data_IF_550451644320
#
_entry.id   IF_550451644320
#
_cell.length_a   1.000
_cell.length_b   1.000
_cell.length_c   1.000
_cell.angle_alpha   90.00
_cell.angle_beta   90.00
_cell.angle_gamma   90.00
#
_symmetry.space_group_name_H-M   'P 1'
#
loop_
_entity.id
_entity.type
_entity.pdbx_description
1 polymer ?
#
# COMPACT_ATOMS: atom_id res chain seq x y z
N UNK A 1 -11.32 -22.66 -8.00
CA UNK A 1 -10.42 -20.88 -7.79
C UNK A 1 -11.57 -20.11 -7.66
N UNK A 2 -11.17 -18.75 -7.59
CA UNK A 2 -11.67 -17.75 -7.80
C UNK A 2 -12.67 -17.29 -6.48
N UNK A 3 -11.88 -17.45 -5.25
CA UNK A 3 -12.34 -17.21 -3.48
C UNK A 3 -11.84 -15.61 -3.27
N UNK A 4 -12.91 -14.78 -3.00
CA UNK A 4 -12.12 -13.56 -2.40
C UNK A 4 -13.11 -12.98 -1.60
N UNK A 5 -12.94 -12.60 -0.38
CA UNK A 5 -13.38 -12.13 1.18
C UNK A 5 -13.27 -10.58 1.15
N UNK A 6 -14.13 -10.08 1.41
CA UNK A 6 -14.61 -8.33 2.16
C UNK A 6 -13.90 -9.10 3.62
N UNK A 7 -13.33 -8.26 3.94
CA UNK A 7 -12.65 -8.35 5.57
C UNK A 7 -13.10 -6.94 6.02
N UNK A 8 -13.48 -6.75 7.02
CA UNK A 8 -14.40 -5.75 7.83
C UNK A 8 -13.84 -5.56 8.84
N UNK A 9 -12.59 -4.89 9.19
CA UNK A 9 -11.99 -4.81 10.74
C UNK A 9 -12.54 -3.76 11.41
N UNK A 10 -12.89 -3.62 12.90
CA UNK A 10 -13.83 -3.02 14.07
C UNK A 10 -12.37 -2.27 14.72
N UNK A 11 -11.29 -2.91 15.07
CA UNK A 11 -10.06 -2.99 15.86
C UNK A 11 -9.59 -1.51 15.27
N UNK A 12 -9.44 -1.40 13.83
CA UNK A 12 -9.12 0.29 12.92
C UNK A 12 -10.03 0.97 13.03
N UNK A 13 -11.46 1.44 13.42
CA UNK A 13 -12.13 2.03 13.84
C UNK A 13 -13.10 2.21 13.10
N UNK A 14 -13.67 1.02 12.27
CA UNK A 14 -14.27 0.85 11.30
C UNK A 14 -15.77 0.85 12.47
N UNK A 15 -17.09 1.80 11.89
CA UNK A 15 -17.89 1.39 13.22
C UNK A 15 -19.32 0.40 12.62
N UNK A 16 -20.25 -0.37 13.47
CA UNK A 16 -21.04 -0.61 13.14
C UNK A 16 -21.94 0.17 12.49
N UNK A 17 -22.15 1.51 12.84
CA UNK A 17 -23.10 1.77 12.08
C UNK A 17 -22.80 2.17 10.47
N UNK A 18 -20.93 2.59 10.27
CA UNK A 18 -20.52 2.14 8.69
C UNK A 18 -20.51 1.08 8.07
N UNK A 19 -20.37 0.28 9.16
CA UNK A 19 -21.12 -1.65 8.49
C UNK A 19 -22.15 -1.60 7.82
N UNK A 20 -23.22 -1.31 8.61
CA UNK A 20 -24.98 -1.12 8.24
C UNK A 20 -24.86 -0.31 7.02
N UNK A 21 -24.04 0.65 7.12
CA UNK A 21 -24.10 1.92 5.99
C UNK A 21 -23.76 1.37 4.39
N UNK A 22 -22.51 0.37 4.89
CA UNK A 22 -22.34 -0.43 3.34
C UNK A 22 -23.21 -1.26 3.31
N UNK A 23 -24.02 -2.23 4.12
CA UNK A 23 -25.34 -3.13 3.64
C UNK A 23 -26.28 -2.41 2.79
N UNK A 24 -26.78 -1.17 3.38
CA UNK A 24 -27.49 0.04 2.76
C UNK A 24 -27.34 0.00 1.43
N UNK A 25 -26.32 0.85 1.11
CA UNK A 25 -25.60 1.04 0.12
C UNK A 25 -25.19 -0.08 -0.89
N UNK A 26 -24.80 -1.33 -0.64
CA UNK A 26 -25.06 -2.18 -1.49
C UNK A 26 -26.00 -2.78 -1.62
N UNK A 27 -27.36 -2.87 -0.91
CA UNK A 27 -28.39 -3.02 -0.99
C UNK A 27 -29.12 -2.09 -2.65
N UNK A 28 -28.79 -1.11 -1.77
CA UNK A 28 -29.09 -0.14 -2.73
C UNK A 28 -28.69 0.54 -4.47
N UNK A 29 -27.49 -0.55 -4.50
CA UNK A 29 -26.77 -0.43 -5.79
C UNK A 29 -27.25 -1.85 -6.69
N UNK A 30 -27.59 -2.95 -5.58
CA UNK A 30 -27.14 -4.18 -6.39
C UNK A 30 -28.34 -5.18 -5.16
N UNK A 31 -29.46 -5.12 -5.57
CA UNK A 31 -30.47 -5.33 -3.99
C UNK A 31 -30.20 -7.18 -4.61
N UNK A 32 -30.57 -7.56 -3.10
CA UNK A 32 -30.01 -9.00 -3.21
C UNK A 32 -28.81 -9.38 -2.49
N UNK A 33 -27.64 -8.83 -3.00
CA UNK A 33 -26.75 -9.09 -3.37
C UNK A 33 -25.78 -9.27 -2.04
N UNK A 34 -26.19 -8.57 -0.81
CA UNK A 34 -25.58 -8.68 0.40
C UNK A 34 -26.61 -10.20 0.79
N UNK A 35 -27.47 -10.66 0.90
CA UNK A 35 -27.66 -11.86 1.57
C UNK A 35 -27.24 -12.87 0.64
N UNK A 36 -27.01 -12.79 -0.33
CA UNK A 36 -26.02 -14.24 -2.03
C UNK A 36 -24.90 -14.35 -1.25
N UNK A 37 -24.14 -13.29 -0.30
CA UNK A 37 -22.69 -13.61 0.10
C UNK A 37 -22.93 -14.26 1.33
N UNK A 38 -21.81 -15.12 1.39
CA UNK A 38 -21.59 -16.34 2.74
C UNK A 38 -20.91 -15.11 3.69
N UNK A 39 -21.46 -15.15 4.80
CA UNK A 39 -21.04 -14.01 5.90
C UNK A 39 -20.67 -14.70 7.23
N UNK A 40 -19.73 -14.25 7.16
CA UNK A 40 -18.99 -14.67 9.04
C UNK A 40 -18.54 -13.62 10.22
N UNK A 41 -18.34 -13.67 11.14
CA UNK A 41 -17.94 -13.17 12.52
C UNK A 41 -16.86 -13.61 12.79
N UNK A 42 -16.15 -13.27 12.89
CA UNK A 42 -14.33 -13.12 13.18
C UNK A 42 -14.67 -13.14 15.09
N UNK A 43 -13.45 -13.41 15.86
CA UNK A 43 -13.19 -12.91 16.80
C UNK A 43 -12.90 -11.63 17.50
N UNK A 44 -12.90 -11.19 16.89
CA UNK A 44 -12.19 -9.63 17.47
C UNK A 44 -13.32 -9.13 17.01
N UNK A 45 -14.61 -9.39 16.40
CA UNK A 45 -16.08 -8.45 16.21
C UNK A 45 -15.80 -8.06 15.04
N UNK A 46 -15.27 -7.97 14.13
CA UNK A 46 -15.11 -8.05 12.80
C UNK A 46 -15.54 -8.87 11.52
N UNK A 47 -16.14 -8.43 10.55
CA UNK A 47 -17.12 -9.32 9.33
C UNK A 47 -16.71 -9.78 8.52
N UNK A 48 -16.77 -10.82 7.98
CA UNK A 48 -16.17 -11.10 6.69
C UNK A 48 -17.53 -11.56 5.48
N UNK A 49 -17.19 -10.91 4.22
CA UNK A 49 -18.37 -11.49 3.16
C UNK A 49 -17.46 -12.03 2.06
N UNK A 50 -17.73 -13.03 2.04
CA UNK A 50 -17.16 -14.47 1.21
C UNK A 50 -17.65 -14.62 -0.03
N UNK A 51 -17.05 -14.97 -1.45
CA UNK A 51 -17.70 -15.04 -2.62
C UNK A 51 -16.69 -15.70 -3.45
N UNK A 52 -17.10 -16.27 -4.49
CA UNK A 52 -16.57 -16.80 -5.69
C UNK A 52 -16.55 -15.90 -6.91
N UNK A 53 -15.68 -14.93 -7.37
CA UNK A 53 -16.03 -14.42 -8.80
C UNK A 53 -14.69 -14.94 -9.85
N UNK A 54 -15.58 -14.71 -10.83
CA UNK A 54 -14.20 -14.97 -12.22
C UNK A 54 -13.13 -14.28 -12.20
N UNK A 55 -13.32 -12.87 -12.13
CA UNK A 55 -12.81 -12.41 -11.66
C UNK A 55 -11.92 -11.44 -10.17
N UNK A 56 -11.13 -11.91 -9.79
CA UNK A 56 -10.30 -11.60 -8.64
C UNK A 56 -9.17 -11.35 -8.62
N UNK A 57 -9.03 -10.16 -7.59
CA UNK A 57 -7.02 -9.61 -7.32
C UNK A 57 -6.91 -10.61 -6.14
N UNK A 58 -5.57 -10.02 -6.01
CA UNK A 58 -4.79 -10.20 -4.26
C UNK A 58 -5.44 -9.23 -3.50
N UNK A 59 -4.78 -9.22 -2.39
CA UNK A 59 -5.01 -8.73 -1.30
C UNK A 59 -5.38 -6.94 -1.51
N UNK A 60 -6.09 -6.21 -1.80
CA UNK A 60 -6.29 -4.56 -1.96
C UNK A 60 -6.51 -3.91 -0.57
N UNK A 61 -6.19 -3.05 0.03
CA UNK A 61 -6.99 -1.91 1.03
C UNK A 61 -8.16 -1.24 0.42
N UNK A 62 -9.24 -1.05 0.58
CA UNK A 62 -10.48 -0.38 -0.07
C UNK A 62 -10.99 0.26 0.75
N UNK A 63 -10.36 0.62 1.88
CA UNK A 63 -10.72 1.57 2.62
C UNK A 63 -10.00 1.59 3.94
N UNK A 64 -9.13 3.16 4.37
CA UNK A 64 -8.63 3.53 5.08
C UNK A 64 -9.36 4.50 6.29
N UNK A 65 -9.34 3.83 7.75
CA UNK A 65 -9.75 4.54 8.61
C UNK A 65 -8.71 6.07 9.32
N UNK A 66 -9.34 6.92 10.14
CA UNK A 66 -8.65 7.30 10.48
C UNK A 66 -7.46 7.73 10.95
N UNK A 67 -6.93 6.69 11.91
CA UNK A 67 -5.61 6.14 12.49
C UNK A 67 -4.92 5.71 11.27
N UNK A 68 -5.34 5.56 9.64
CA UNK A 68 -4.19 4.99 8.96
C UNK A 68 -4.04 4.23 8.29
N UNK A 69 -4.95 3.13 9.35
CA UNK A 69 -5.03 1.66 9.14
C UNK A 69 -5.93 1.10 8.03
N UNK A 70 -6.06 0.20 7.58
CA UNK A 70 -7.04 -0.85 6.53
C UNK A 70 -8.30 -0.83 7.55
N UNK A 71 -9.55 -0.24 7.16
CA UNK A 71 -10.79 -0.91 7.58
C UNK A 71 -11.63 -2.04 6.82
N UNK A 72 -11.61 -1.93 5.79
CA UNK A 72 -12.02 -2.53 4.79
C UNK A 72 -10.66 -2.93 3.74
N UNK A 73 -10.87 -4.28 3.44
CA UNK A 73 -9.71 -5.09 2.79
C UNK A 73 -10.33 -6.27 1.73
N UNK A 74 -9.61 -6.47 0.30
CA UNK A 74 -9.86 -7.68 0.08
C UNK A 74 -8.86 -8.87 0.92
N UNK A 75 -9.14 -10.46 0.83
CA UNK A 75 -8.61 -11.31 1.13
C UNK A 75 -8.85 -12.26 -0.41
N UNK A 76 -7.60 -11.90 -1.52
CA UNK A 76 -8.10 -12.76 -2.99
C UNK A 76 -6.41 -13.87 -3.04
N UNK A 77 -6.61 -13.68 -4.01
CA UNK A 77 -5.22 -14.38 -4.81
C UNK A 77 -3.90 -14.33 -3.69
N UNK A 78 -3.32 -15.11 -2.91
CA UNK A 78 -2.22 -15.48 -1.88
C UNK A 78 -2.84 -14.48 -0.90
N UNK A 79 -3.83 -14.33 -0.45
CA UNK A 79 -4.32 -14.09 1.16
C UNK A 79 -5.15 -15.67 1.76
N UNK A 80 -5.42 -15.29 2.85
CA UNK A 80 -5.85 -16.07 3.61
C UNK A 80 -6.74 -15.56 4.77
N UNK A 81 -7.67 -16.46 5.13
CA UNK A 81 -8.83 -16.32 6.14
C UNK A 81 -8.80 -17.47 6.80
N UNK A 82 -9.29 -17.19 8.26
CA UNK A 82 -9.24 -17.90 9.30
C UNK A 82 -10.99 -18.49 8.83
N UNK A 83 -11.65 -19.85 8.96
CA UNK A 83 -13.07 -19.79 8.98
C UNK A 83 -13.60 -20.45 9.89
N UNK A 84 -14.79 -21.02 10.40
CA UNK A 84 -15.20 -22.07 11.47
C UNK A 84 -15.03 -23.11 10.51
N UNK A 85 -14.68 -24.20 11.12
CA UNK A 85 -14.76 -24.51 12.72
C UNK A 85 -13.76 -24.00 13.75
N UNK A 86 -12.50 -23.17 13.24
CA UNK A 86 -11.84 -22.40 14.10
C UNK A 86 -12.52 -22.08 14.92
N UNK A 87 -11.68 -21.68 16.40
CA UNK A 87 -12.15 -21.62 17.69
C UNK A 87 -12.77 -20.17 17.25
N UNK A 88 -14.05 -19.43 18.10
CA UNK A 88 -14.43 -17.80 17.95
C UNK A 88 -14.88 -17.52 16.58
N UNK A 89 -14.67 -18.79 15.19
CA UNK A 89 -15.43 -18.19 13.70
C UNK A 89 -16.90 -18.61 14.11
N UNK A 90 -17.80 -17.71 13.67
CA UNK A 90 -18.62 -18.45 13.43
C UNK A 90 -19.72 -18.07 12.20
N UNK A 91 -20.35 -18.80 11.22
CA UNK A 91 -21.28 -18.54 10.08
C UNK A 91 -22.26 -17.48 10.38
N UNK A 92 -22.81 -16.88 9.74
CA UNK A 92 -24.38 -16.57 10.05
C UNK A 92 -25.20 -17.03 9.43
N UNK A 93 -25.20 -17.92 7.83
CA UNK A 93 -25.86 -18.40 7.90
C UNK A 93 -25.38 -19.76 7.11
N UNK A 94 -25.47 -21.14 7.61
CA UNK A 94 -25.25 -22.77 7.52
C UNK A 94 -24.13 -23.15 5.81
N UNK A 95 -23.37 -23.74 6.17
CA UNK A 95 -22.34 -24.73 5.37
C UNK A 95 -21.98 -23.94 4.26
N UNK A 96 -20.81 -24.81 4.25
CA UNK A 96 -19.38 -24.00 2.95
C UNK A 96 -19.68 -23.72 1.76
N UNK A 97 -20.97 -23.58 1.19
CA UNK A 97 -21.39 -23.79 -0.25
C UNK A 97 -21.28 -21.87 -0.33
N UNK A 98 -20.16 -21.47 -0.73
CA UNK A 98 -19.64 -20.45 -0.66
C UNK A 98 -19.93 -20.07 -2.20
N UNK A 99 -21.05 -18.72 -2.20
CA UNK A 99 -22.10 -18.58 -3.60
C UNK A 99 -21.07 -17.92 -4.32
N UNK A 100 -21.43 -17.87 -5.98
CA UNK A 100 -20.90 -17.35 -7.15
C UNK A 100 -21.39 -16.00 -7.59
N UNK A 101 -20.77 -14.92 -7.63
CA UNK A 101 -21.36 -13.51 -7.94
C UNK A 101 -20.63 -12.94 -9.24
N UNK A 102 -21.01 -12.16 -10.05
CA UNK A 102 -20.76 -11.68 -10.94
C UNK A 102 -19.78 -10.76 -10.69
N UNK A 103 -18.43 -10.28 -12.29
CA UNK A 103 -17.94 -9.60 -11.85
C UNK A 103 -18.26 -7.77 -11.58
N UNK A 104 -19.80 -7.76 -12.26
CA UNK A 104 -20.16 -6.49 -12.01
C UNK A 104 -20.41 -6.34 -10.70
N UNK A 105 -21.43 -7.46 -10.22
CA UNK A 105 -21.60 -7.59 -8.80
C UNK A 105 -20.50 -6.86 -7.72
N UNK A 106 -19.30 -8.19 -8.19
CA UNK A 106 -18.00 -7.35 -7.00
C UNK A 106 -17.35 -6.28 -7.47
N UNK A 107 -17.58 -5.57 -8.68
CA UNK A 107 -17.30 -4.08 -9.16
C UNK A 107 -18.12 -3.15 -7.94
N UNK A 108 -19.35 -3.45 -7.53
CA UNK A 108 -20.70 -2.73 -6.74
C UNK A 108 -20.12 -2.81 -5.04
N UNK A 109 -19.43 -4.15 -4.82
CA UNK A 109 -19.06 -4.49 -3.40
C UNK A 109 -17.63 -3.44 -3.44
N UNK A 110 -16.81 -3.41 -4.60
CA UNK A 110 -15.42 -3.22 -4.29
C UNK A 110 -15.61 -1.18 -4.40
N UNK A 111 -16.38 -1.12 -4.94
CA UNK A 111 -16.62 0.77 -5.31
C UNK A 111 -17.61 1.61 -4.35
N UNK A 112 -18.32 0.16 -3.59
CA UNK A 112 -18.92 0.92 -2.15
C UNK A 112 -18.05 0.90 -1.31
N UNK A 113 -17.14 -0.05 -0.85
CA UNK A 113 -16.21 -0.57 -0.03
C UNK A 113 -15.20 0.91 0.07
N UNK A 114 -14.69 1.40 -0.93
CA UNK A 114 -13.71 2.27 -1.30
C UNK A 114 -14.69 3.97 -0.61
N UNK A 115 -15.96 3.70 -1.14
CA UNK A 115 -16.67 5.30 -0.44
C UNK A 115 -16.41 5.59 0.96
N UNK A 116 -15.77 4.66 1.83
CA UNK A 116 -16.36 4.77 3.08
C UNK A 116 -14.42 4.91 3.61
N UNK A 117 -13.78 5.26 2.43
CA UNK A 117 -12.07 5.68 3.24
C UNK A 117 -12.30 7.32 3.61
N UNK A 118 -11.57 7.32 4.22
CA UNK A 118 -11.37 8.80 4.68
C UNK A 118 -10.23 9.72 4.11
N UNK A 119 -9.00 8.48 2.92
CA UNK A 119 -8.26 9.31 2.45
C UNK A 119 -8.29 8.70 0.99
N UNK A 120 -7.81 9.24 0.19
CA UNK A 120 -7.57 8.62 -1.40
C UNK A 120 -7.02 7.11 -1.56
N UNK A 121 -7.44 6.41 -1.94
CA UNK A 121 -6.45 5.17 -2.10
C UNK A 121 -5.70 4.88 -3.57
N UNK A 122 -4.93 4.72 -3.43
CA UNK A 122 -3.94 4.73 -4.67
C UNK A 122 -3.70 2.75 -4.42
N UNK A 123 -4.96 2.76 -5.76
CA UNK A 123 -4.65 1.27 -5.80
C UNK A 123 -3.38 1.13 -6.35
N UNK A 124 -2.22 0.42 -6.47
CA UNK A 124 -0.75 -0.24 -6.77
C UNK A 124 -1.34 -1.35 -7.00
N UNK A 125 -1.47 -2.05 -8.38
CA UNK A 125 -1.15 -3.08 -9.05
C UNK A 125 -0.19 -3.60 -8.32
N UNK A 126 -0.39 -4.78 -7.69
CA UNK A 126 0.94 -5.98 -7.05
C UNK A 126 0.99 -6.95 -8.61
N UNK A 127 2.06 -6.93 -9.00
CA UNK A 127 2.31 -8.00 -10.23
C UNK A 127 2.66 -9.18 -9.33
N UNK A 128 2.13 -10.00 -9.47
CA UNK A 128 1.89 -11.49 -8.76
C UNK A 128 3.52 -11.91 -8.61
N UNK A 129 4.14 -12.41 -7.51
CA UNK A 129 5.20 -13.42 -7.75
C UNK A 129 5.12 -14.82 -7.21
N UNK A 130 5.56 -15.69 -8.60
CA UNK A 130 5.69 -17.08 -7.87
C UNK A 130 7.25 -16.98 -8.28
N UNK A 131 7.32 -18.69 -7.14
CA UNK A 131 8.33 -19.04 -6.61
C UNK A 131 9.45 -17.86 -6.17
N UNK A 132 10.00 -18.45 -5.01
CA UNK A 132 11.11 -18.80 -4.62
C UNK A 132 12.33 -19.23 -5.37
N UNK A 133 13.52 -17.95 -5.52
CA UNK A 133 14.82 -18.35 -6.01
C UNK A 133 15.37 -16.65 -6.35
N UNK A 134 16.68 -16.36 -5.53
CA UNK A 134 17.18 -15.40 -5.26
C UNK A 134 16.47 -13.68 -5.39
N UNK A 135 17.31 -13.13 -4.49
CA UNK A 135 16.45 -11.87 -4.43
C UNK A 135 17.15 -11.18 -5.51
N UNK A 136 16.47 -10.64 -6.75
CA UNK A 136 16.90 -9.28 -7.84
C UNK A 136 16.46 -8.34 -6.76
N UNK A 137 17.43 -7.54 -6.58
CA UNK A 137 17.30 -6.37 -6.15
C UNK A 137 16.59 -5.38 -7.34
N UNK A 138 15.83 -4.81 -6.77
CA UNK A 138 15.32 -4.16 -7.93
C UNK A 138 16.06 -3.11 -9.09
N UNK A 139 15.86 -3.80 -10.39
CA UNK A 139 16.75 -3.52 -11.49
C UNK A 139 16.85 -2.13 -11.67
N UNK A 140 17.20 -1.35 -11.20
CA UNK A 140 17.65 0.22 -11.19
C UNK A 140 19.06 0.18 -12.37
N UNK A 141 19.14 0.95 -13.02
CA UNK A 141 20.62 1.00 -13.61
C UNK A 141 21.70 1.44 -12.54
N UNK A 142 22.71 0.19 -13.05
CA UNK A 142 23.71 0.24 -12.20
C UNK A 142 24.37 1.89 -11.49
N UNK A 143 24.78 2.91 -12.90
CA UNK A 143 24.67 4.12 -12.11
C UNK A 143 23.94 5.14 -11.06
N UNK A 144 22.54 4.46 -11.10
CA UNK A 144 21.83 4.85 -9.97
C UNK A 144 21.95 4.47 -8.47
N UNK A 145 22.73 3.26 -8.85
CA UNK A 145 23.12 2.30 -7.77
C UNK A 145 24.43 2.81 -6.49
N UNK A 146 25.61 3.14 -8.14
CA UNK A 146 26.66 3.72 -7.58
C UNK A 146 26.91 5.29 -7.22
N UNK A 147 25.77 5.82 -8.00
CA UNK A 147 25.66 7.27 -7.27
C UNK A 147 24.74 7.41 -5.91
N UNK A 148 23.88 6.64 -5.41
CA UNK A 148 23.85 6.06 -4.34
C UNK A 148 24.91 5.89 -3.26
N UNK A 149 25.60 4.69 -3.32
CA UNK A 149 26.46 4.40 -2.66
C UNK A 149 27.50 5.36 -2.66
N UNK A 150 27.70 6.12 -3.32
CA UNK A 150 28.87 7.66 -3.06
C UNK A 150 28.36 8.72 -2.10
N UNK A 151 27.07 8.80 -2.38
CA UNK A 151 26.51 9.58 -1.65
C UNK A 151 25.49 9.75 -0.72
N UNK A 152 25.06 10.01 0.35
CA UNK A 152 24.97 9.99 1.43
C UNK A 152 23.16 10.79 1.72
N UNK A 153 22.21 10.62 1.66
CA UNK A 153 21.04 10.76 1.36
C UNK A 153 20.42 12.22 2.46
N UNK A 154 21.17 11.46 3.81
CA UNK A 154 20.76 13.16 4.67
C UNK A 154 21.47 14.38 4.23
N UNK A 155 22.58 14.19 3.62
CA UNK A 155 23.32 15.86 2.86
C UNK A 155 22.23 16.38 1.76
N UNK A 156 21.87 15.67 1.09
CA UNK A 156 21.24 15.89 -0.25
C UNK A 156 19.91 17.03 0.45
N UNK A 157 19.63 15.49 1.44
CA UNK A 157 17.75 16.47 1.67
C UNK A 157 17.73 17.95 2.63
N UNK A 158 19.06 17.80 3.49
CA UNK A 158 19.07 19.06 4.26
C UNK A 158 19.54 20.09 3.47
N UNK A 159 20.77 20.32 1.92
CA UNK A 159 20.81 21.31 1.86
C UNK A 159 19.46 21.40 0.84
N UNK A 160 18.44 20.58 0.71
CA UNK A 160 17.12 20.94 -0.45
C UNK A 160 16.18 21.48 0.66
N UNK A 161 16.68 22.17 2.25
CA UNK A 161 15.66 22.56 3.10
C UNK A 161 14.55 21.26 3.95
N UNK A 162 15.18 20.35 4.09
CA UNK A 162 15.01 19.56 4.79
C UNK A 162 15.95 19.52 6.33
N UNK A 163 14.83 19.79 7.17
CA UNK A 163 15.13 19.75 8.38
C UNK A 163 15.21 18.75 9.83
N UNK A 164 16.02 18.02 9.83
CA UNK A 164 16.02 16.91 11.04
C UNK A 164 15.38 17.26 12.25
N UNK A 165 14.52 16.39 12.20
CA UNK A 165 13.48 16.89 14.04
C UNK A 165 14.47 15.59 14.70
N UNK A 166 14.18 14.48 14.81
CA UNK A 166 14.73 13.54 15.49
C UNK A 166 14.64 12.08 14.77
N UNK A 167 15.37 11.14 15.87
CA UNK A 167 15.19 10.21 15.48
C UNK A 167 14.46 9.29 16.03
N UNK A 168 13.92 8.29 15.57
CA UNK A 168 12.69 7.11 15.74
C UNK A 168 12.96 5.72 15.32
N UNK A 169 11.66 4.90 15.51
CA UNK A 169 11.43 3.74 15.21
C UNK A 169 10.37 3.61 14.29
N UNK A 170 10.79 2.99 13.00
CA UNK A 170 9.48 2.22 12.23
C UNK A 170 8.32 1.46 12.35
N UNK A 171 8.47 1.15 13.96
CA UNK A 171 7.58 0.12 14.49
C UNK A 171 7.90 -1.07 14.11
N UNK A 172 8.71 -1.01 13.48
CA UNK A 172 9.23 -3.05 12.80
C UNK A 172 10.81 -2.92 13.55
N UNK A 173 11.52 -2.09 13.79
CA UNK A 173 12.75 -2.16 14.36
C UNK A 173 14.06 -1.78 13.37
N UNK A 174 13.41 -0.76 12.65
CA UNK A 174 14.22 0.01 11.81
C UNK A 174 14.16 1.33 11.95
N UNK A 175 15.29 1.91 12.42
CA UNK A 175 15.78 3.42 12.73
C UNK A 175 15.31 4.14 11.68
N UNK A 176 14.18 5.28 11.55
CA UNK A 176 14.31 6.82 11.00
C UNK A 176 14.47 7.92 11.69
N UNK A 177 15.06 8.74 10.77
CA UNK A 177 14.75 9.78 11.03
C UNK A 177 13.83 10.91 10.34
N UNK A 178 13.61 11.71 11.21
CA UNK A 178 12.31 12.36 10.78
C UNK A 178 12.46 13.93 10.68
N UNK A 179 11.85 14.40 9.29
CA UNK A 179 12.24 15.47 8.93
C UNK A 179 10.64 16.31 8.40
N UNK A 180 11.21 17.30 8.57
CA UNK A 180 10.26 18.86 7.55
C UNK A 180 10.99 19.66 7.13
N UNK A 181 9.79 20.23 6.53
CA UNK A 181 10.31 21.54 5.84
C UNK A 181 10.85 22.73 5.92
N UNK A 182 11.52 23.12 5.80
CA UNK A 182 12.33 24.21 6.67
C UNK A 182 10.93 25.89 6.49
N UNK A 183 10.60 26.10 7.87
CA UNK A 183 9.50 26.49 8.65
C UNK A 183 8.27 26.53 7.84
N UNK A 184 8.17 24.60 8.26
CA UNK A 184 6.97 23.56 8.59
C UNK A 184 6.58 23.01 10.06
N UNK A 185 5.66 22.76 10.14
CA UNK A 185 5.14 22.74 11.46
C UNK A 185 4.75 21.27 11.97
N UNK A 186 4.89 20.72 10.59
CA UNK A 186 4.36 18.88 10.72
C UNK A 186 5.82 18.43 10.25
N UNK A 187 5.98 17.31 10.77
CA UNK A 187 7.41 16.23 9.97
C UNK A 187 6.16 15.87 8.45
N UNK A 188 7.44 16.12 7.91
CA UNK A 188 6.60 15.80 6.17
C UNK A 188 7.15 14.42 5.39
N UNK A 189 8.66 13.88 6.11
CA UNK A 189 9.23 12.91 5.64
C UNK A 189 10.27 11.92 6.73
N UNK A 190 10.14 10.99 6.09
CA UNK A 190 11.05 9.86 6.69
C UNK A 190 12.39 9.38 5.93
N UNK A 191 13.63 9.63 6.78
CA UNK A 191 15.06 9.05 6.15
C UNK A 191 15.38 7.47 6.89
N UNK A 192 15.66 6.62 6.08
CA UNK A 192 15.96 5.71 6.79
C UNK A 192 17.59 5.00 6.64
N UNK A 193 18.23 5.48 7.18
CA UNK A 193 19.90 5.65 7.48
C UNK A 193 20.58 4.64 6.81
N UNK A 194 19.89 3.15 6.97
CA UNK A 194 20.74 1.85 7.06
C UNK A 194 20.47 1.38 5.61
N UNK A 195 18.87 2.18 4.65
CA UNK A 195 19.35 1.60 3.46
C UNK A 195 19.56 2.76 2.80
N UNK A 196 19.52 4.05 3.34
CA UNK A 196 20.15 5.47 2.38
C UNK A 196 18.37 5.52 1.64
N UNK A 197 17.78 5.61 2.06
CA UNK A 197 16.89 5.54 1.19
C UNK A 197 15.67 6.87 2.14
N UNK A 198 14.90 7.74 1.43
CA UNK A 198 14.28 8.55 1.77
C UNK A 198 12.36 8.40 1.57
N UNK A 199 11.63 9.35 2.29
CA UNK A 199 10.08 9.01 2.23
C UNK A 199 9.43 9.72 2.53
N UNK A 200 8.57 10.70 1.12
CA UNK A 200 8.02 11.58 1.52
C UNK A 200 6.75 11.26 2.04
N UNK A 201 6.12 12.19 2.75
CA UNK A 201 4.73 12.10 2.80
C UNK A 201 3.98 12.80 3.18
N UNK A 202 4.30 14.19 2.62
CA UNK A 202 3.63 15.81 2.69
C UNK A 202 3.60 15.93 1.33
N UNK A 203 2.27 16.26 0.73
CA UNK A 203 2.11 16.94 -0.75
C UNK A 203 2.60 18.28 -0.89
N UNK A 204 3.65 19.39 0.05
CA UNK A 204 3.86 20.30 -0.05
C UNK A 204 5.16 20.46 -0.74
N UNK A 205 5.58 19.18 -1.26
CA UNK A 205 6.74 19.45 -2.03
C UNK A 205 6.49 18.90 -3.27
N UNK A 206 7.32 19.37 -4.50
CA UNK A 206 7.25 18.36 -5.61
C UNK A 206 7.83 17.16 -6.24
N UNK A 207 8.23 16.28 -4.87
CA UNK A 207 9.12 15.20 -4.85
C UNK A 207 7.45 14.23 -4.57
N UNK A 208 7.80 12.59 -5.18
CA UNK A 208 6.55 11.80 -4.87
C UNK A 208 6.92 11.39 -3.53
N UNK A 209 5.23 11.65 -3.67
CA UNK A 209 4.83 11.10 -2.25
C UNK A 209 4.29 9.77 -2.25
N UNK A 210 4.47 9.03 -0.80
CA UNK A 210 4.79 7.50 -0.52
C UNK A 210 5.34 6.25 -1.70
N UNK A 211 6.64 7.46 -1.81
CA UNK A 211 7.45 6.26 -2.41
C UNK A 211 9.31 6.28 -1.46
N UNK A 212 9.81 5.54 -1.60
CA UNK A 212 11.10 5.13 -1.20
C UNK A 212 11.77 5.95 -2.37
N UNK A 213 13.24 6.74 -1.98
CA UNK A 213 13.77 7.13 -3.13
C UNK A 213 15.04 7.03 -2.41
N UNK A 214 15.71 6.08 -3.68
CA UNK A 214 17.57 6.67 -3.21
C UNK A 214 18.53 7.96 -3.74
N UNK A 215 19.06 7.96 -3.54
CA UNK A 215 20.34 9.35 -3.43
C UNK A 215 19.98 9.71 -5.33
N UNK A 216 20.05 8.95 -6.19
CA UNK A 216 19.78 9.04 -7.55
C UNK A 216 18.63 9.38 -8.17
N UNK A 217 17.41 8.48 -7.79
CA UNK A 217 16.10 8.67 -7.88
C UNK A 217 15.50 10.42 -7.26
N UNK A 218 15.80 10.48 -6.09
CA UNK A 218 15.58 12.14 -5.39
C UNK A 218 16.44 13.09 -6.32
N UNK A 219 17.56 12.85 -6.89
CA UNK A 219 17.74 13.90 -7.73
C UNK A 219 16.87 14.22 -9.51
N UNK A 220 16.95 12.70 -9.92
CA UNK A 220 16.20 12.22 -10.79
C UNK A 220 14.57 13.34 -10.52
N UNK A 221 13.85 13.14 -9.17
CA UNK A 221 12.63 14.02 -8.99
C UNK A 221 12.91 15.22 -8.87
N UNK A 222 13.95 15.70 -8.06
CA UNK A 222 14.22 16.84 -7.78
C UNK A 222 14.36 18.36 -8.88
N UNK A 223 15.31 17.39 -9.73
CA UNK A 223 16.12 18.62 -10.69
C UNK A 223 15.50 17.82 -12.37
N UNK A 224 14.98 16.86 -12.73
CA UNK A 224 14.62 16.34 -13.58
C UNK A 224 12.73 16.22 -13.97
N UNK A 225 12.25 16.04 -13.04
CA UNK A 225 11.11 16.19 -13.02
C UNK A 225 10.50 14.64 -12.56
N UNK A 226 11.29 14.01 -12.77
CA UNK A 226 10.94 12.19 -13.03
C UNK A 226 11.64 11.95 -13.88
N UNK A 227 12.01 12.52 -14.65
CA UNK A 227 12.73 12.47 -16.63
C UNK A 227 13.81 11.28 -16.77
N UNK A 228 13.66 9.90 -16.76
CA UNK A 228 14.43 8.89 -16.29
C UNK A 228 15.74 9.11 -16.95
N UNK A 229 15.72 9.49 -18.41
CA UNK A 229 16.50 9.43 -19.47
C UNK A 229 17.60 11.00 -19.09
N UNK A 230 17.32 11.95 -18.66
CA UNK A 230 17.90 13.43 -18.72
C UNK A 230 18.68 13.00 -17.32
N UNK A 231 18.31 12.00 -16.19
CA UNK A 231 18.59 12.43 -15.01
C UNK A 231 20.42 10.77 -15.19
N UNK A 232 20.07 10.10 -16.56
CA UNK A 232 20.87 9.12 -16.65
C UNK A 232 22.50 10.01 -17.68
N UNK A 233 21.76 10.64 -18.62
CA UNK A 233 22.72 11.70 -19.48
C UNK A 233 23.36 12.13 -18.15
N UNK A 234 23.17 12.83 -17.54
CA UNK A 234 23.93 13.99 -16.18
C UNK A 234 24.44 12.64 -15.42
N UNK A 235 24.04 11.91 -14.74
CA UNK A 235 24.76 10.68 -14.48
C UNK A 235 26.11 9.92 -14.83
N UNK A 236 26.09 9.95 -16.28
CA UNK A 236 27.39 9.63 -17.09
C UNK A 236 27.98 11.30 -16.95
N UNK A 237 27.99 11.60 -16.94
CA UNK A 237 28.72 13.24 -16.84
C UNK A 237 29.27 14.04 -15.58
N UNK A 238 28.33 12.95 -14.40
CA UNK A 238 29.20 13.43 -12.97
C UNK A 238 29.65 12.03 -12.94
N UNK A 239 30.21 10.90 -13.78
CA UNK A 239 31.51 10.01 -13.80
C UNK A 239 30.77 8.57 -13.00
N UNK A 240 28.98 8.34 -13.01
CA UNK A 240 28.60 7.53 -12.59
C UNK A 240 27.66 6.63 -14.26
N UNK A 241 28.85 5.97 -15.08
CA UNK A 241 27.97 5.82 -16.59
C UNK A 241 27.22 4.51 -16.37
N UNK A 242 26.45 4.49 -16.97
CA UNK A 242 25.20 3.09 -16.83
C UNK A 242 25.53 2.04 -17.89
N UNK A 243 26.97 1.67 -17.36
CA UNK A 243 27.57 0.61 -18.14
C UNK A 243 27.25 -0.53 -17.52
N UNK A 244 26.55 -1.65 -18.22
CA UNK A 244 27.13 -3.15 -17.17
C UNK A 244 28.77 -3.57 -17.15
N UNK A 245 28.96 -3.92 -16.01
CA UNK A 245 30.57 -3.99 -16.27
C UNK A 245 30.97 -5.05 -16.87
N UNK A 246 31.82 -5.24 -18.21
CA UNK A 246 32.04 -5.49 -18.78
C UNK A 246 33.17 -6.91 -18.42
N UNK A 247 32.55 -7.88 -17.88
CA UNK A 247 33.23 -9.48 -18.26
C UNK A 247 34.20 -9.47 -17.09
#
# INVERSE_FOLDING_TARGET
GGMETLDFDFKHGLTIDQYHAFEDLVEEKCSGLGERVLRQKTPTGGRHWIYRCDEIEGNLKLAIGKDGEAIIETRGEGGYICVEPTANYAFQSGYLDIPKISPEERQVLMSVAKSFSSKEIKNTKKISNDKMGRKEVPSFPPSFIDYSNDHKMSELVEEDGWVFLDEGDDGKGKTVHRYQRDGGSDVGASLYPEDNTFYVFTTSSELPTHQMMNCAEYIMYRDFGGEQEAVLEWLEEEGYPNEEAAD
#
